data_IF_976443523637
#
_entry.id   IF_976443523637
#
_cell.length_a   1.000
_cell.length_b   1.000
_cell.length_c   1.000
_cell.angle_alpha   90.00
_cell.angle_beta   90.00
_cell.angle_gamma   90.00
#
_symmetry.space_group_name_H-M   'P 1'
#
loop_
_entity.id
_entity.type
_entity.pdbx_description
1 polymer ?
#
# COMPACT_ATOMS: atom_id res chain seq x y z
N UNK A 1 -8.96 25.90 -1.45
CA UNK A 1 -9.54 24.45 -1.84
C UNK A 1 -9.63 24.21 -3.16
N UNK A 2 -9.80 24.81 -4.23
CA UNK A 2 -9.27 24.14 -5.43
C UNK A 2 -7.60 24.54 -5.85
N UNK A 3 -7.13 25.65 -5.41
CA UNK A 3 -5.60 25.16 -5.54
C UNK A 3 -5.13 24.00 -5.28
N UNK A 4 -5.55 23.73 -3.96
CA UNK A 4 -4.68 23.00 -3.85
C UNK A 4 -5.24 21.39 -4.03
N UNK A 5 -6.35 21.44 -4.38
CA UNK A 5 -6.78 19.74 -5.59
C UNK A 5 -6.30 19.86 -6.62
N UNK A 6 -5.98 21.13 -7.72
CA UNK A 6 -5.56 21.11 -8.76
C UNK A 6 -3.92 20.33 -8.44
N UNK A 7 -3.45 21.31 -7.75
CA UNK A 7 -1.95 20.98 -7.69
C UNK A 7 -1.93 19.56 -7.23
N UNK A 8 -2.41 19.01 -6.32
CA UNK A 8 -2.61 17.30 -5.81
C UNK A 8 -2.74 16.36 -7.12
N UNK A 9 -3.94 17.17 -7.74
CA UNK A 9 -4.45 16.00 -8.77
C UNK A 9 -3.39 16.39 -10.39
N UNK A 10 -2.15 17.80 -10.61
CA UNK A 10 -1.71 17.30 -11.35
C UNK A 10 -0.41 16.72 -10.67
N UNK A 11 0.02 16.95 -9.57
CA UNK A 11 1.08 16.16 -9.12
C UNK A 11 1.23 14.54 -9.18
N UNK A 12 -0.08 13.72 -8.98
CA UNK A 12 -0.89 12.52 -9.35
C UNK A 12 -0.49 12.22 -10.63
N UNK A 13 -1.03 13.19 -11.84
CA UNK A 13 -1.12 12.92 -13.07
C UNK A 13 0.69 12.90 -13.54
N UNK A 14 1.42 13.42 -13.04
CA UNK A 14 2.77 13.78 -13.30
C UNK A 14 2.98 12.41 -12.62
N UNK A 15 2.81 11.82 -11.46
CA UNK A 15 3.34 10.09 -10.78
C UNK A 15 2.71 9.29 -11.59
N UNK A 16 1.48 9.62 -12.25
CA UNK A 16 0.83 8.42 -13.03
C UNK A 16 1.80 8.08 -14.70
N UNK A 17 1.58 9.29 -15.01
CA UNK A 17 2.54 9.64 -16.43
C UNK A 17 4.30 8.74 -16.07
N UNK A 18 5.18 9.12 -14.78
CA UNK A 18 5.81 8.48 -14.35
C UNK A 18 6.09 6.96 -14.00
N UNK A 19 5.07 6.78 -13.40
CA UNK A 19 4.76 5.20 -13.05
C UNK A 19 4.74 4.22 -14.52
N UNK A 20 3.68 4.94 -15.56
CA UNK A 20 3.78 4.52 -16.23
C UNK A 20 4.91 3.70 -17.26
N UNK A 21 6.38 5.06 -17.52
CA UNK A 21 7.40 5.04 -18.16
C UNK A 21 8.14 3.76 -17.67
N UNK A 22 8.14 3.76 -16.14
CA UNK A 22 8.50 3.08 -15.15
C UNK A 22 8.50 1.48 -15.44
N UNK A 23 6.68 1.29 -15.10
CA UNK A 23 6.13 -0.05 -15.81
C UNK A 23 7.01 -0.55 -17.01
N UNK A 24 6.81 0.16 -17.77
CA UNK A 24 7.56 -0.59 -19.56
C UNK A 24 8.83 -0.65 -19.35
N UNK A 25 9.42 0.52 -19.09
CA UNK A 25 11.36 0.02 -18.36
C UNK A 25 11.15 -1.20 -17.94
N UNK A 26 10.78 -1.53 -16.91
CA UNK A 26 10.79 -3.04 -16.10
C UNK A 26 10.23 -3.75 -17.13
N UNK A 27 9.54 -4.07 -17.46
CA UNK A 27 8.87 -5.20 -18.58
C UNK A 27 9.69 -5.06 -19.95
N UNK A 28 10.61 -3.86 -20.36
CA UNK A 28 11.33 -4.16 -21.60
C UNK A 28 12.04 -4.91 -21.01
N UNK A 29 12.94 -4.92 -19.98
CA UNK A 29 13.97 -5.56 -19.23
C UNK A 29 13.47 -6.82 -18.57
N UNK A 30 12.37 -7.08 -18.55
CA UNK A 30 11.72 -8.61 -18.17
C UNK A 30 12.13 -9.13 -20.16
N UNK A 31 12.06 -8.59 -20.75
CA UNK A 31 11.37 -9.29 -22.06
C UNK A 31 13.24 -9.41 -22.79
N UNK A 32 14.08 -8.80 -22.04
CA UNK A 32 14.89 -8.90 -22.74
C UNK A 32 16.10 -10.16 -21.83
N UNK A 33 15.21 -10.52 -20.85
CA UNK A 33 15.89 -12.04 -20.07
C UNK A 33 15.71 -13.14 -21.06
N UNK A 34 13.83 -13.07 -21.53
CA UNK A 34 13.31 -13.72 -21.90
C UNK A 34 13.89 -14.48 -23.78
N UNK A 35 14.60 -13.03 -23.93
CA UNK A 35 15.19 -13.44 -25.02
C UNK A 35 16.52 -14.30 -25.19
N UNK A 36 17.23 -14.80 -24.28
CA UNK A 36 17.95 -15.95 -23.72
C UNK A 36 19.52 -14.85 -24.30
N UNK A 37 19.41 -14.50 -23.60
CA UNK A 37 20.76 -13.52 -23.80
C UNK A 37 21.82 -14.04 -22.46
N UNK A 38 23.07 -13.96 -22.30
CA UNK A 38 24.25 -14.76 -21.91
C UNK A 38 23.75 -14.53 -20.44
N UNK A 39 24.25 -15.35 -19.66
CA UNK A 39 24.16 -15.70 -18.17
C UNK A 39 24.72 -14.37 -17.31
N UNK A 40 25.80 -13.78 -18.26
CA UNK A 40 26.38 -12.41 -16.91
C UNK A 40 25.41 -11.09 -17.43
N UNK A 41 24.88 -10.89 -18.18
CA UNK A 41 23.81 -9.83 -18.96
C UNK A 41 22.45 -10.26 -18.13
N UNK A 42 22.02 -11.53 -18.21
CA UNK A 42 20.88 -11.87 -17.69
C UNK A 42 20.83 -11.40 -16.36
N UNK A 43 21.62 -11.82 -15.38
CA UNK A 43 21.72 -10.95 -13.93
C UNK A 43 21.70 -9.52 -14.04
N UNK A 44 22.20 -8.96 -14.51
CA UNK A 44 22.48 -7.59 -14.57
C UNK A 44 20.61 -6.77 -15.32
N UNK A 45 20.14 -7.81 -16.26
CA UNK A 45 19.23 -7.13 -16.66
C UNK A 45 17.70 -7.55 -15.64
N UNK A 46 18.24 -8.85 -14.89
CA UNK A 46 17.18 -9.24 -13.86
C UNK A 46 16.86 -7.99 -12.49
N UNK A 47 18.22 -8.32 -12.13
CA UNK A 47 18.45 -6.93 -10.80
C UNK A 47 17.48 -5.60 -11.68
N UNK A 48 17.90 -5.07 -12.81
CA UNK A 48 16.87 -3.64 -13.14
C UNK A 48 15.73 -3.78 -13.37
N UNK A 49 14.92 -4.82 -13.48
CA UNK A 49 13.74 -5.37 -14.36
C UNK A 49 13.52 -5.15 -12.55
N UNK A 50 13.63 -5.99 -11.94
CA UNK A 50 13.01 -5.58 -10.32
C UNK A 50 13.40 -4.67 -9.83
N UNK A 51 14.63 -3.70 -9.95
CA UNK A 51 14.50 -2.62 -9.06
C UNK A 51 13.06 -1.23 -9.81
N UNK A 52 13.47 -1.39 -10.94
CA UNK A 52 12.32 -1.02 -11.63
C UNK A 52 10.86 -1.27 -10.94
N UNK A 53 10.86 -2.64 -11.02
CA UNK A 53 9.17 -2.78 -10.44
C UNK A 53 9.04 -2.47 -9.05
N UNK A 54 10.11 -2.60 -7.81
CA UNK A 54 10.02 -1.90 -6.72
C UNK A 54 9.88 -0.28 -6.69
N UNK A 55 10.40 0.41 -7.56
CA UNK A 55 9.69 1.73 -8.00
C UNK A 55 8.60 2.38 -8.34
N UNK A 56 8.27 1.47 -9.26
CA UNK A 56 6.55 1.12 -9.31
C UNK A 56 5.65 1.46 -8.09
N UNK A 57 6.14 0.16 -7.25
CA UNK A 57 5.15 0.47 -5.63
C UNK A 57 5.64 1.53 -5.34
N UNK A 58 6.89 2.21 -4.76
CA UNK A 58 7.41 3.38 -3.98
C UNK A 58 6.38 4.70 -5.04
N UNK A 59 6.26 4.72 -5.98
CA UNK A 59 5.77 5.69 -6.65
C UNK A 59 4.35 5.75 -6.52
N UNK A 60 3.66 4.62 -6.49
CA UNK A 60 2.22 4.46 -5.90
C UNK A 60 2.00 4.94 -4.67
N UNK A 61 3.10 4.62 -3.35
CA UNK A 61 2.89 5.31 -2.65
C UNK A 61 3.44 6.61 -2.15
N UNK A 62 3.59 7.47 -3.16
CA UNK A 62 3.77 8.74 -2.79
C UNK A 62 2.66 9.37 -3.81
N UNK A 63 1.81 8.77 -4.75
CA UNK A 63 0.65 9.12 -5.08
C UNK A 63 -0.49 9.08 -3.90
N UNK A 64 -0.53 8.22 -2.91
CA UNK A 64 -1.56 7.96 -2.09
C UNK A 64 -0.88 9.26 -0.43
N UNK A 65 0.01 8.88 -0.66
CA UNK A 65 0.68 10.36 0.56
C UNK A 65 -0.20 11.96 -0.02
N UNK A 66 0.18 11.97 -1.34
CA UNK A 66 0.30 13.20 -1.91
C UNK A 66 -1.22 12.97 -1.82
N UNK A 67 -1.97 12.11 -1.97
CA UNK A 67 -3.74 12.06 -1.93
C UNK A 67 -4.29 12.67 -0.46
N UNK A 68 -3.73 11.78 0.69
CA UNK A 68 -4.09 12.26 2.02
C UNK A 68 -3.01 13.81 2.17
N UNK A 69 -2.35 14.14 1.94
CA UNK A 69 -1.99 15.54 2.58
C UNK A 69 -3.12 16.77 1.76
N UNK A 70 -3.73 16.06 0.06
CA UNK A 70 -4.56 17.06 -0.32
C UNK A 70 -6.20 17.30 0.45
N UNK A 71 -6.36 16.11 1.14
CA UNK A 71 -7.58 15.50 2.09
C UNK A 71 -7.56 16.70 3.48
N UNK A 72 -5.92 17.06 4.04
CA UNK A 72 -5.91 17.00 5.06
C UNK A 72 -5.66 18.49 4.91
N UNK A 73 -5.47 19.42 4.62
CA UNK A 73 -4.95 21.07 4.51
C UNK A 73 -6.74 21.35 4.35
N UNK A 74 -7.67 21.25 3.73
CA UNK A 74 -9.12 21.26 3.13
C UNK A 74 -9.46 21.08 4.91
N UNK A 75 -9.37 20.33 5.76
CA UNK A 75 -9.92 19.87 7.15
C UNK A 75 -9.16 20.42 8.33
N UNK A 76 -8.53 21.20 8.08
CA UNK A 76 -7.68 21.73 9.03
C UNK A 76 -8.10 23.38 8.91
N UNK A 77 -8.32 23.38 7.44
CA UNK A 77 -9.22 25.02 7.08
C UNK A 77 -10.51 24.93 7.16
N UNK A 78 -11.27 23.60 8.03
CA UNK A 78 -12.84 23.64 8.21
C UNK A 78 -13.66 23.93 7.01
N UNK A 79 -13.06 23.54 5.23
CA UNK A 79 -13.63 23.51 4.63
C UNK A 79 -15.29 22.75 4.32
N UNK A 80 -16.32 23.77 3.55
CA UNK A 80 -17.62 23.17 3.70
C UNK A 80 -18.18 22.01 3.02
N UNK A 81 -18.63 21.46 3.01
CA UNK A 81 -19.00 20.16 2.74
C UNK A 81 -19.36 20.16 1.48
N UNK A 82 -19.89 21.02 0.50
CA UNK A 82 -20.29 20.92 -0.67
C UNK A 82 -18.97 20.88 -1.44
N UNK A 83 -17.65 20.75 -0.98
CA UNK A 83 -16.48 20.84 -1.62
C UNK A 83 -15.72 19.59 -1.46
N UNK A 84 -16.55 18.45 -1.10
CA UNK A 84 -16.20 17.26 -0.21
C UNK A 84 -15.49 16.26 -1.59
N UNK A 85 -16.62 16.20 -2.93
CA UNK A 85 -16.40 16.12 -3.87
C UNK A 85 -15.07 16.05 -4.66
N UNK A 86 -14.88 17.55 -4.75
CA UNK A 86 -13.47 18.08 -4.90
C UNK A 86 -12.33 17.53 -4.83
N UNK A 87 -12.44 17.66 -2.90
CA UNK A 87 -11.49 17.34 -2.63
C UNK A 87 -11.05 15.56 -3.04
N UNK A 88 -12.18 14.91 -3.43
CA UNK A 88 -11.35 13.55 -3.46
C UNK A 88 -11.30 13.22 -4.93
N UNK A 89 -10.51 14.12 -5.98
CA UNK A 89 -9.93 13.88 -7.12
C UNK A 89 -8.92 13.66 -7.34
N UNK A 90 -7.83 13.83 -6.21
CA UNK A 90 -6.94 13.52 -6.42
C UNK A 90 -6.75 11.81 -5.92
N UNK A 91 -7.49 11.61 -5.25
CA UNK A 91 -7.93 9.81 -4.66
C UNK A 91 -7.76 9.19 -5.55
N UNK A 92 -9.16 9.56 -6.31
CA UNK A 92 -9.85 8.74 -7.44
C UNK A 92 -8.87 9.09 -9.01
N UNK A 93 -7.89 9.64 -8.70
CA UNK A 93 -6.79 9.48 -9.71
C UNK A 93 -6.15 8.52 -9.47
N UNK A 94 -5.39 8.45 -7.66
CA UNK A 94 -4.49 7.08 -7.84
C UNK A 94 -5.77 5.77 -7.95
N UNK A 95 -6.73 5.51 -8.45
CA UNK A 95 -7.23 4.25 -8.38
C UNK A 95 -6.99 3.88 -10.02
N UNK A 96 -6.88 4.86 -11.09
CA UNK A 96 -6.15 4.67 -12.79
C UNK A 96 -4.76 3.76 -11.83
N UNK A 97 -3.95 4.15 -11.39
CA UNK A 97 -2.74 3.78 -11.13
C UNK A 97 -2.68 2.50 -10.71
N UNK A 98 -3.31 2.65 -9.54
CA UNK A 98 -3.65 1.02 -8.90
C UNK A 98 -4.29 -0.13 -10.17
N UNK A 99 -5.23 0.54 -10.79
CA UNK A 99 -5.47 -0.36 -11.78
C UNK A 99 -4.34 -0.93 -13.01
N UNK A 100 -3.71 -0.11 -13.19
CA UNK A 100 -2.20 0.08 -13.70
C UNK A 100 -1.12 -1.34 -13.16
N UNK A 101 -0.94 -1.01 -12.01
CA UNK A 101 -0.06 -1.82 -11.34
C UNK A 101 -0.69 -2.93 -11.33
N UNK A 102 -1.82 -3.61 -10.86
CA UNK A 102 -2.72 -4.74 -11.20
C UNK A 102 -2.27 -5.45 -12.58
N UNK A 103 -2.40 -4.45 -13.46
CA UNK A 103 -2.30 -5.34 -14.94
C UNK A 103 -0.93 -5.60 -14.92
N UNK A 104 0.16 -4.37 -14.42
CA UNK A 104 1.50 -4.52 -15.03
C UNK A 104 1.97 -6.14 -14.02
N UNK A 105 2.00 -6.36 -12.78
CA UNK A 105 2.68 -8.00 -12.02
C UNK A 105 1.97 -8.78 -12.94
N UNK A 106 0.52 -8.91 -13.56
CA UNK A 106 0.45 -9.95 -14.22
C UNK A 106 1.12 -9.83 -15.97
N UNK A 107 1.68 -8.93 -16.45
CA UNK A 107 2.52 -8.82 -17.26
C UNK A 107 3.76 -9.20 -16.87
N UNK A 108 4.15 -8.80 -15.82
CA UNK A 108 5.72 -9.04 -15.07
C UNK A 108 6.22 -10.12 -14.77
N UNK A 109 4.95 -10.99 -13.77
CA UNK A 109 5.16 -12.41 -13.85
C UNK A 109 3.65 -12.98 -14.00
N UNK A 110 3.36 -14.28 -15.43
CA UNK A 110 1.85 -14.58 -15.38
C UNK A 110 1.59 -15.29 -14.50
N UNK A 111 2.32 -16.26 -13.34
CA UNK A 111 1.86 -16.55 -12.21
C UNK A 111 1.15 -15.63 -10.89
N UNK A 112 1.13 -14.59 -11.04
CA UNK A 112 0.36 -13.28 -10.35
C UNK A 112 -0.87 -13.81 -10.09
N UNK A 113 -2.02 -14.08 -9.21
CA UNK A 113 -3.35 -14.05 -9.61
C UNK A 113 -4.03 -12.81 -10.51
N UNK A 114 -5.35 -13.67 -10.69
CA UNK A 114 -6.04 -12.08 -11.18
C UNK A 114 -6.84 -11.15 -10.21
N UNK A 115 -6.49 -9.93 -10.55
CA UNK A 115 -7.70 -8.74 -10.00
C UNK A 115 -8.94 -9.78 -9.21
N UNK A 116 -9.44 -9.39 -8.32
CA UNK A 116 -10.41 -10.06 -7.25
C UNK A 116 -10.64 -11.43 -7.40
N UNK A 117 -9.49 -12.15 -7.61
CA UNK A 117 -9.40 -13.76 -7.30
C UNK A 117 -9.36 -13.87 -5.96
N UNK A 118 -10.03 -15.27 -5.41
CA UNK A 118 -10.23 -15.75 -4.27
C UNK A 118 -8.53 -15.77 -3.54
N UNK A 119 -8.27 -15.41 -2.61
CA UNK A 119 -6.64 -15.43 -1.81
C UNK A 119 -5.94 -14.80 -2.63
N UNK A 120 -6.79 -13.76 -3.34
CA UNK A 120 -5.35 -12.80 -4.22
C UNK A 120 -4.06 -13.18 -3.37
N UNK A 121 -3.88 -12.24 -1.72
CA UNK A 121 -2.61 -11.95 -1.45
C UNK A 121 -1.77 -13.64 -0.67
N UNK A 122 -2.64 -14.73 -0.59
CA UNK A 122 -1.95 -15.95 -0.34
C UNK A 122 -1.08 -16.82 -1.43
N UNK A 123 -1.89 -16.54 -2.79
CA UNK A 123 -1.24 -16.68 -4.31
C UNK A 123 -0.40 -15.68 -4.14
N UNK A 124 -0.42 -14.50 -4.53
CA UNK A 124 0.58 -14.03 -4.35
C UNK A 124 2.26 -13.89 -3.77
N UNK A 125 1.91 -14.29 -2.66
CA UNK A 125 2.92 -14.56 -1.57
C UNK A 125 3.78 -16.02 -1.90
N UNK A 126 2.66 -16.64 -2.20
CA UNK A 126 3.05 -17.90 -2.51
C UNK A 126 3.89 -18.47 -3.90
N UNK A 127 4.30 -17.59 -4.73
CA UNK A 127 4.63 -16.93 -5.86
C UNK A 127 6.19 -16.43 -5.86
N UNK A 128 6.19 -15.93 -4.83
CA UNK A 128 7.73 -15.57 -4.34
C UNK A 128 8.50 -16.37 -4.22
N UNK A 129 9.71 -16.22 -4.04
CA UNK A 129 11.17 -16.88 -3.78
C UNK A 129 11.16 -16.91 -2.45
N UNK A 130 12.41 -17.81 -1.64
CA UNK A 130 12.81 -17.98 -0.59
C UNK A 130 13.17 -16.86 0.52
N UNK A 131 13.97 -16.03 -0.42
CA UNK A 131 14.74 -15.01 0.13
C UNK A 131 13.73 -13.85 0.31
N UNK A 132 12.56 -13.64 -0.54
CA UNK A 132 11.48 -12.50 -0.54
C UNK A 132 10.72 -12.86 0.44
N UNK A 133 9.95 -13.82 0.26
CA UNK A 133 9.24 -13.74 1.58
C UNK A 133 9.77 -13.70 2.76
N UNK A 134 11.07 -14.53 2.95
CA UNK A 134 12.18 -14.12 4.38
C UNK A 134 11.93 -12.54 4.58
N UNK A 135 12.51 -11.47 3.39
CA UNK A 135 12.59 -10.05 3.78
C UNK A 135 11.19 -9.76 3.79
N UNK A 136 10.25 -10.10 3.64
CA UNK A 136 9.08 -9.78 3.73
C UNK A 136 8.07 -10.16 4.87
N UNK A 137 8.79 -11.52 5.23
CA UNK A 137 7.96 -11.74 6.75
C UNK A 137 8.63 -11.04 8.29
N UNK A 138 9.94 -11.01 7.65
CA UNK A 138 10.85 -10.10 8.78
C UNK A 138 10.42 -8.43 8.94
N UNK A 139 10.30 -7.90 7.62
CA UNK A 139 9.64 -6.71 7.47
C UNK A 139 8.27 -6.63 8.19
N UNK A 140 7.62 -7.54 7.70
CA UNK A 140 5.93 -7.13 8.13
C UNK A 140 6.18 -7.41 9.41
N UNK A 141 6.84 -8.23 10.07
CA UNK A 141 6.79 -8.69 12.03
C UNK A 141 7.44 -6.93 12.66
N UNK A 142 8.59 -6.50 12.01
CA UNK A 142 8.71 -5.40 12.60
C UNK A 142 7.73 -4.11 12.27
N UNK A 143 6.98 -3.86 11.29
CA UNK A 143 6.18 -2.81 10.72
C UNK A 143 4.40 -3.10 11.96
N UNK A 144 4.37 -4.07 12.03
CA UNK A 144 3.34 -4.94 12.81
C UNK A 144 3.80 -4.57 14.26
N UNK A 145 4.86 -4.46 14.69
CA UNK A 145 5.24 -4.22 16.42
C UNK A 145 5.10 -2.86 16.24
N UNK A 146 5.28 -1.99 15.17
CA UNK A 146 5.85 -0.31 15.34
C UNK A 146 3.59 0.11 14.97
N UNK A 147 2.54 -0.71 14.51
CA UNK A 147 1.78 -0.50 13.82
C UNK A 147 1.26 -0.19 15.25
N UNK A 148 1.20 -1.71 16.01
CA UNK A 148 0.39 -1.39 17.26
C UNK A 148 0.73 -0.32 18.20
N UNK A 149 2.11 0.29 18.18
CA UNK A 149 2.49 0.97 19.78
C UNK A 149 2.36 2.77 18.36
N UNK A 150 2.00 2.70 17.24
CA UNK A 150 1.45 3.62 16.88
C UNK A 150 -0.13 4.16 17.00
N UNK A 151 -0.70 2.72 16.83
CA UNK A 151 -2.22 2.72 17.35
C UNK A 151 -2.54 2.99 18.39
N UNK A 152 -1.44 2.98 19.68
CA UNK A 152 -1.40 3.07 20.61
C UNK A 152 -1.79 4.50 21.26
N UNK A 153 0.05 5.04 20.47
CA UNK A 153 -0.19 6.26 20.84
C UNK A 153 -0.85 7.23 19.94
N UNK A 154 -2.04 7.00 18.97
CA UNK A 154 -3.16 7.61 18.55
C UNK A 154 -4.06 7.50 19.08
N UNK A 155 -4.79 6.71 19.50
CA UNK A 155 -6.37 6.53 20.53
C UNK A 155 -5.59 7.34 21.91
N UNK A 156 -4.55 7.56 22.82
CA UNK A 156 -4.40 8.11 23.55
C UNK A 156 -3.60 9.71 22.83
N UNK A 157 -3.09 9.94 22.43
CA UNK A 157 -3.52 11.59 21.69
C UNK A 157 -5.02 12.21 21.90
N UNK A 158 -5.66 11.02 20.70
CA UNK A 158 -7.12 11.61 20.06
C UNK A 158 -8.03 11.45 21.53
N UNK A 159 -7.79 10.91 22.53
CA UNK A 159 -8.47 10.65 24.01
C UNK A 159 -8.03 11.92 24.84
N UNK A 160 -6.75 12.30 25.01
CA UNK A 160 -6.40 13.17 25.63
C UNK A 160 -7.21 14.80 25.19
N UNK A 161 -6.56 14.78 23.68
CA UNK A 161 -7.11 16.12 23.08
C UNK A 161 -8.43 16.03 23.35
N UNK A 162 -9.31 14.87 22.86
CA UNK A 162 -11.19 15.30 22.94
C UNK A 162 -11.51 15.83 24.61
N UNK A 163 -10.58 15.40 25.65
CA UNK A 163 -11.12 15.87 27.38
C UNK A 163 -10.47 16.90 27.58
N UNK A 164 -9.55 17.18 26.86
CA UNK A 164 -8.70 18.79 27.16
C UNK A 164 -9.20 19.57 26.41
N UNK A 165 -9.80 20.06 25.15
CA UNK A 165 -10.31 20.68 24.46
C UNK A 165 -12.51 20.37 23.88
N UNK A 166 -12.83 19.53 24.92
CA UNK A 166 -14.27 19.24 24.76
C UNK A 166 -14.56 19.03 23.07
N UNK A 167 -13.75 18.66 22.25
CA UNK A 167 -14.00 18.48 20.95
C UNK A 167 -14.14 17.02 20.97
N UNK A 168 -15.53 16.58 20.44
CA UNK A 168 -15.87 15.02 19.98
C UNK A 168 -15.12 14.28 19.09
N UNK A 169 -14.58 13.42 19.31
CA UNK A 169 -13.29 12.67 18.56
C UNK A 169 -13.43 11.10 19.28
N UNK A 170 -14.46 10.63 19.15
CA UNK A 170 -15.20 9.47 19.47
C UNK A 170 -15.06 8.16 18.59
N UNK A 171 -15.79 8.82 17.28
CA UNK A 171 -15.52 8.40 16.10
C UNK A 171 -14.22 8.18 15.21
N UNK A 172 -13.42 8.72 15.66
CA UNK A 172 -11.82 8.05 14.90
C UNK A 172 -11.42 7.47 16.63
N UNK A 173 -11.33 7.45 17.48
CA UNK A 173 -11.02 6.84 18.92
C UNK A 173 -11.33 5.03 18.53
N UNK A 174 -13.20 5.23 18.33
CA UNK A 174 -13.46 3.70 17.83
C UNK A 174 -12.50 2.81 16.66
N UNK A 175 -12.52 3.84 15.55
CA UNK A 175 -12.01 3.14 14.36
C UNK A 175 -10.61 3.21 14.53
N UNK A 176 -9.87 3.67 15.51
CA UNK A 176 -8.56 2.78 15.91
C UNK A 176 -8.77 2.48 16.76
N UNK A 177 -9.74 1.63 17.91
CA UNK A 177 -9.97 0.29 18.99
C UNK A 177 -9.96 -0.49 17.92
N UNK A 178 -10.76 -0.46 16.81
CA UNK A 178 -11.57 -1.53 16.09
C UNK A 178 -10.00 -2.01 15.00
N UNK A 179 -9.07 -1.17 14.53
CA UNK A 179 -7.90 -1.59 14.13
C UNK A 179 -7.21 -2.04 14.91
N UNK A 180 -7.15 -1.60 16.20
CA UNK A 180 -5.78 -2.50 16.87
C UNK A 180 -6.34 -3.67 17.56
N UNK A 181 -7.61 -3.88 17.67
CA UNK A 181 -8.20 -5.55 17.75
C UNK A 181 -7.96 -6.36 16.82
N UNK A 182 -8.13 -5.60 15.51
CA UNK A 182 -7.99 -6.51 14.19
C UNK A 182 -6.84 -6.86 14.54
N UNK A 183 -5.67 -6.15 14.61
CA UNK A 183 -4.19 -6.55 14.54
C UNK A 183 -3.44 -6.85 15.46
N UNK A 184 -3.53 -6.95 16.52
CA UNK A 184 -3.60 -7.88 17.76
C UNK A 184 -3.76 -8.82 17.71
N UNK A 185 -5.36 -8.89 17.84
CA UNK A 185 -6.06 -10.29 18.04
C UNK A 185 -5.88 -11.40 16.74
N UNK A 186 -5.59 -10.62 15.76
CA UNK A 186 -5.77 -11.57 14.54
C UNK A 186 -4.69 -12.47 14.42
N UNK A 187 -3.64 -11.92 14.39
CA UNK A 187 -2.76 -12.34 14.46
C UNK A 187 -2.39 -13.94 15.86
N UNK A 188 -2.84 -13.70 16.90
CA UNK A 188 -2.87 -14.51 18.13
C UNK A 188 -3.73 -15.81 18.16
N UNK A 189 -5.16 -15.10 17.28
CA UNK A 189 -6.12 -15.86 16.94
C UNK A 189 -5.90 -17.31 16.18
N UNK A 190 -4.92 -16.96 15.03
CA UNK A 190 -4.51 -17.50 14.31
C UNK A 190 -3.65 -19.05 15.02
N UNK A 191 -2.30 -18.48 15.36
CA UNK A 191 -1.27 -19.07 16.01
C UNK A 191 -1.95 -20.00 16.81
N UNK A 192 -2.92 -19.47 17.56
CA UNK A 192 -3.75 -20.73 18.81
C UNK A 192 -4.45 -21.84 17.94
N UNK A 193 -4.84 -21.31 17.27
CA UNK A 193 -5.98 -22.41 15.96
C UNK A 193 -4.96 -23.17 15.55
N UNK A 194 -3.62 -22.80 14.84
CA UNK A 194 -2.68 -23.82 14.24
C UNK A 194 -1.84 -24.75 15.65
N UNK A 195 -1.77 -24.33 16.53
CA UNK A 195 -1.27 -25.05 17.92
C UNK A 195 -2.58 -26.24 18.10
N UNK A 196 -3.88 -25.88 18.33
CA UNK A 196 -4.71 -26.71 18.61
C UNK A 196 -5.20 -27.50 17.64
N UNK A 197 -5.34 -27.16 16.22
CA UNK A 197 -5.17 -27.95 15.17
C UNK A 197 -3.61 -29.07 14.84
N UNK A 198 -2.66 -29.01 15.46
CA UNK A 198 -2.04 -30.42 15.96
C UNK A 198 -1.69 -31.15 16.43
N UNK A 199 -2.64 -30.70 18.02
CA UNK A 199 -2.41 -31.39 19.24
C UNK A 199 -4.42 -32.64 19.09
N UNK A 200 -4.23 -31.89 17.56
CA UNK A 200 -5.81 -33.10 17.29
C UNK A 200 -5.56 -34.34 15.70
N UNK A 201 -4.01 -33.90 15.48
CA UNK A 201 -3.80 -34.82 14.46
C UNK A 201 -2.79 -36.15 15.24
#
# INVERSE_FOLDING_TARGET
>A
MLYTTIVASLINIILTVYLFIVQNASLHYKAKIDANISDDLADTYENKSYIKSLKVRFIYTMQLIVAFIAILIPVIGNASENHIALIMIPFIITIISSIMIGIFYRKFDARYPKLGEKRYTEKAFNIMDEGERYITLVSLYKVHQQNIVLLFIGIMTLGIFSITTGMNQSLGIILFIILFIYNSLGYLLKVSNFYKSEQKS
#
